data_IF_436660675797
#
_entry.id   IF_436660675797
#
_cell.length_a   1.000
_cell.length_b   1.000
_cell.length_c   1.000
_cell.angle_alpha   90.00
_cell.angle_beta   90.00
_cell.angle_gamma   90.00
#
_symmetry.space_group_name_H-M   'P 1'
#
loop_
_entity.id
_entity.type
_entity.pdbx_description
1 polymer ?
#
# COMPACT_ATOMS: atom_id res chain seq x y z
N UNK A 1 15.63 9.00 7.95
CA UNK A 1 15.35 9.95 8.64
C UNK A 1 16.24 9.45 9.98
N UNK A 2 16.99 10.78 10.63
CA UNK A 2 18.12 10.41 11.93
C UNK A 2 17.46 11.54 13.41
N UNK A 3 17.52 10.96 14.49
CA UNK A 3 17.47 11.30 15.24
C UNK A 3 18.43 10.83 16.37
N UNK A 4 18.50 12.12 17.13
CA UNK A 4 19.57 12.37 17.85
C UNK A 4 20.77 11.41 17.71
N UNK A 5 21.45 11.39 16.36
CA UNK A 5 22.17 10.92 15.62
C UNK A 5 22.41 9.54 15.46
N UNK A 6 21.33 8.98 16.20
CA UNK A 6 20.45 7.61 15.09
C UNK A 6 19.59 7.39 13.81
N UNK A 7 20.26 6.16 12.70
CA UNK A 7 19.22 6.67 11.29
C UNK A 7 18.13 5.45 11.61
N UNK A 8 17.43 5.73 11.15
CA UNK A 8 16.34 5.00 11.19
C UNK A 8 15.81 5.13 9.43
N UNK A 9 15.83 3.69 9.13
CA UNK A 9 14.94 3.57 8.14
C UNK A 9 13.84 2.76 7.77
N UNK A 10 12.97 3.55 7.24
CA UNK A 10 11.37 2.67 7.17
C UNK A 10 11.19 2.78 5.52
N UNK A 11 9.82 2.48 5.86
CA UNK A 11 9.23 2.42 4.30
C UNK A 11 8.08 3.72 4.17
N UNK A 12 7.59 4.35 3.26
CA UNK A 12 6.79 5.38 3.85
C UNK A 12 5.65 5.35 3.82
N UNK A 13 5.06 4.03 4.51
CA UNK A 13 3.52 3.63 4.62
C UNK A 13 3.70 3.86 6.31
N UNK A 14 5.09 3.17 6.69
CA UNK A 14 5.63 3.27 8.33
C UNK A 14 5.14 4.24 9.42
N UNK A 15 4.15 4.32 9.91
CA UNK A 15 3.48 5.16 11.06
C UNK A 15 4.50 5.75 12.13
N UNK A 16 4.60 6.81 12.86
CA UNK A 16 5.40 7.03 13.76
C UNK A 16 4.50 8.05 14.90
N UNK A 17 4.54 7.69 16.16
CA UNK A 17 3.73 8.72 17.23
C UNK A 17 4.14 9.34 16.99
N UNK A 18 3.90 10.70 17.03
CA UNK A 18 3.90 12.10 16.87
C UNK A 18 3.86 13.05 18.35
N UNK A 19 4.22 13.37 18.85
CA UNK A 19 3.56 13.91 20.12
C UNK A 19 2.42 15.29 19.80
N UNK A 20 2.42 15.62 18.84
CA UNK A 20 1.48 17.45 17.93
C UNK A 20 1.08 16.65 17.01
N UNK A 21 1.23 15.46 16.41
CA UNK A 21 -0.05 15.38 15.68
C UNK A 21 -0.31 13.47 15.64
N UNK A 22 -0.12 13.15 16.56
CA UNK A 22 -0.10 11.80 16.93
C UNK A 22 0.03 11.14 15.83
N UNK A 23 -0.58 9.96 15.13
CA UNK A 23 0.20 8.98 14.31
C UNK A 23 0.25 9.88 12.64
N UNK A 24 1.62 9.88 12.41
CA UNK A 24 2.32 11.02 11.13
C UNK A 24 3.08 9.62 10.36
N UNK A 25 2.97 8.96 8.99
CA UNK A 25 2.99 8.29 8.32
C UNK A 25 4.31 8.74 8.03
N UNK A 26 5.56 7.77 7.33
CA UNK A 26 7.04 8.38 7.15
C UNK A 26 7.08 9.19 6.10
N UNK A 27 6.57 8.95 5.42
CA UNK A 27 6.78 10.15 3.75
C UNK A 27 6.21 11.61 4.38
N UNK A 28 4.77 11.89 5.58
CA UNK A 28 4.52 12.96 6.04
C UNK A 28 5.40 13.85 7.15
N UNK A 29 6.67 13.16 7.60
CA UNK A 29 6.69 13.28 8.22
C UNK A 29 8.35 14.47 8.20
N UNK A 30 7.91 15.63 9.09
CA UNK A 30 9.16 16.58 9.12
C UNK A 30 10.24 16.44 9.75
N UNK A 31 11.45 17.48 9.42
CA UNK A 31 12.58 17.75 10.42
C UNK A 31 11.88 18.77 11.88
N UNK A 32 12.14 18.33 12.93
CA UNK A 32 11.60 18.99 13.92
C UNK A 32 9.82 18.41 14.24
N UNK A 33 9.57 17.29 13.85
CA UNK A 33 8.67 16.76 14.55
C UNK A 33 8.82 15.86 15.43
N UNK A 34 8.15 15.44 16.77
CA UNK A 34 8.97 15.10 18.09
C UNK A 34 8.07 14.40 18.04
N UNK A 35 8.71 13.12 18.77
CA UNK A 35 8.93 11.80 19.22
C UNK A 35 8.89 12.02 20.56
N UNK A 36 8.06 10.81 21.46
CA UNK A 36 7.70 10.58 23.05
C UNK A 36 8.74 8.76 22.85
N UNK A 37 9.95 9.13 23.87
CA UNK A 37 10.79 7.85 24.09
C UNK A 37 9.72 7.09 25.03
N UNK A 38 10.27 5.45 25.67
CA UNK A 38 9.93 4.97 26.40
C UNK A 38 10.12 5.53 27.97
N UNK A 39 10.81 6.45 28.61
CA UNK A 39 11.46 6.89 29.28
C UNK A 39 11.31 8.43 29.54
N UNK A 40 9.78 8.91 28.64
CA UNK A 40 9.43 10.20 28.71
C UNK A 40 10.07 11.25 27.99
N UNK A 41 11.32 10.90 27.27
CA UNK A 41 12.06 12.24 26.86
C UNK A 41 11.25 11.99 25.16
N UNK A 42 11.25 13.63 25.25
CA UNK A 42 11.33 14.48 23.76
C UNK A 42 12.62 14.08 23.17
N UNK A 43 12.62 13.36 21.95
CA UNK A 43 13.17 13.60 20.73
C UNK A 43 12.38 14.24 19.29
N UNK A 44 13.83 15.09 18.39
CA UNK A 44 12.82 15.81 17.32
C UNK A 44 13.82 15.09 16.08
N UNK A 45 12.92 15.11 14.61
CA UNK A 45 14.00 14.78 13.84
C UNK A 45 14.90 15.68 13.09
N UNK A 46 15.97 15.52 13.12
CA UNK A 46 17.34 16.30 12.88
C UNK A 46 17.42 16.50 11.20
N UNK A 47 16.93 15.66 11.02
CA UNK A 47 17.16 15.24 9.45
C UNK A 47 16.25 13.75 8.75
N UNK A 48 15.59 14.49 7.34
CA UNK A 48 14.98 13.41 6.65
C UNK A 48 15.92 13.31 5.45
N UNK A 49 15.44 12.19 4.66
CA UNK A 49 16.56 11.57 3.59
C UNK A 49 15.93 10.78 2.73
N UNK A 50 14.94 10.74 1.36
CA UNK A 50 14.31 9.90 0.50
C UNK A 50 15.44 9.07 0.63
N UNK A 51 15.36 8.08 -0.13
CA UNK A 51 15.88 6.73 -1.22
C UNK A 51 15.51 5.93 -1.85
N UNK A 52 15.53 6.34 -3.39
CA UNK A 52 14.66 5.19 -3.85
C UNK A 52 15.66 4.09 -4.04
N UNK A 53 15.48 2.88 -4.24
CA UNK A 53 16.11 1.45 -4.89
C UNK A 53 15.40 0.23 -4.55
N UNK A 54 15.78 -0.99 -4.97
CA UNK A 54 15.45 -1.83 -4.26
C UNK A 54 16.02 -2.38 -2.68
N UNK A 55 15.48 -1.74 -1.60
CA UNK A 55 15.56 -2.64 -0.41
C UNK A 55 15.19 -3.53 0.25
N UNK A 56 16.22 -4.67 0.86
CA UNK A 56 15.35 -5.68 1.61
C UNK A 56 14.98 -5.38 2.53
N UNK A 57 13.93 -5.21 3.09
CA UNK A 57 13.41 -4.87 4.63
C UNK A 57 12.61 -5.88 5.47
N UNK A 58 12.64 -5.58 6.64
CA UNK A 58 12.35 -7.10 7.19
C UNK A 58 11.23 -6.10 8.57
N UNK A 59 10.40 -7.13 8.66
CA UNK A 59 9.48 -6.49 9.28
C UNK A 59 9.04 -8.12 10.52
N UNK A 60 8.61 -7.76 11.47
CA UNK A 60 8.45 -8.99 12.66
C UNK A 60 6.93 -8.44 13.79
N UNK A 61 6.85 -9.32 13.49
CA UNK A 61 4.98 -9.68 14.08
C UNK A 61 4.97 -9.81 15.79
N UNK A 62 4.51 -8.40 16.24
CA UNK A 62 4.36 -9.03 18.10
C UNK A 62 2.35 -9.11 17.82
N UNK A 63 2.84 -9.82 19.12
CA UNK A 63 1.16 -10.63 19.14
C UNK A 63 0.09 -9.96 20.02
N UNK A 64 0.34 -8.75 21.00
CA UNK A 64 -0.79 -8.24 21.79
C UNK A 64 -1.22 -6.62 20.86
N UNK A 65 -0.30 -5.68 21.31
CA UNK A 65 -0.68 -4.51 21.18
C UNK A 65 -0.32 -3.65 19.69
N UNK A 66 0.54 -4.38 19.10
CA UNK A 66 1.01 -3.91 17.62
C UNK A 66 1.65 -3.13 17.32
N UNK A 67 2.52 -2.49 18.69
CA UNK A 67 3.27 -1.31 18.76
C UNK A 67 4.36 -2.03 19.32
N UNK A 68 5.25 -1.38 18.90
CA UNK A 68 6.94 -1.76 19.09
C UNK A 68 7.62 -0.55 19.24
N UNK A 69 8.58 -0.30 20.11
CA UNK A 69 9.88 0.43 19.94
C UNK A 69 11.26 0.18 19.31
N UNK A 70 11.12 0.94 17.81
CA UNK A 70 12.54 0.92 17.30
C UNK A 70 13.60 1.23 17.49
N UNK A 71 14.60 1.07 17.42
CA UNK A 71 16.04 1.87 17.62
C UNK A 71 16.65 2.23 18.88
N UNK A 72 17.75 2.00 19.32
CA UNK A 72 18.49 2.42 20.31
C UNK A 72 17.85 3.26 21.42
N UNK A 73 16.81 4.35 20.71
CA UNK A 73 16.49 5.61 21.15
C UNK A 73 14.79 5.35 21.65
N UNK A 74 14.53 3.70 21.25
CA UNK A 74 13.14 3.63 22.18
C UNK A 74 11.97 4.53 21.38
N UNK A 75 11.99 4.18 20.20
CA UNK A 75 10.65 5.40 19.20
C UNK A 75 9.64 4.33 18.92
N UNK A 76 8.38 5.01 19.29
CA UNK A 76 7.35 3.54 19.59
C UNK A 76 6.49 4.01 18.07
N UNK A 77 6.62 2.83 17.06
CA UNK A 77 6.00 2.68 15.87
C UNK A 77 4.72 1.08 15.90
N UNK A 78 3.82 1.47 15.12
CA UNK A 78 2.11 1.09 15.31
C UNK A 78 2.86 -0.57 13.93
N UNK A 79 2.54 -1.91 14.17
CA UNK A 79 2.18 -2.52 13.37
C UNK A 79 0.74 -3.18 13.38
N UNK A 80 0.54 -2.97 12.13
CA UNK A 80 -0.48 -2.72 11.01
C UNK A 80 -2.00 -3.37 11.89
N UNK A 81 -2.76 -3.14 13.05
CA UNK A 81 -3.96 -4.15 13.77
C UNK A 81 -4.67 -2.95 13.77
N UNK A 82 -5.40 -2.59 12.94
CA UNK A 82 -6.32 -1.16 12.71
C UNK A 82 -7.96 -1.87 14.12
N UNK A 83 -7.81 -3.22 14.30
CA UNK A 83 -9.07 -4.07 14.95
C UNK A 83 -9.76 -4.14 13.67
N UNK A 84 -9.29 -4.36 12.37
CA UNK A 84 -10.22 -4.71 11.07
C UNK A 84 -10.01 -6.70 11.12
N UNK A 85 -11.41 -6.76 10.67
CA UNK A 85 -11.33 -8.47 10.10
C UNK A 85 -9.96 -9.47 9.62
N UNK A 86 -9.66 -10.58 9.79
CA UNK A 86 -9.08 -11.14 9.14
C UNK A 86 -9.15 -11.15 7.36
N UNK A 87 -10.25 -10.76 7.22
CA UNK A 87 -11.10 -10.51 5.57
C UNK A 87 -10.67 -9.29 5.18
N UNK A 88 -10.73 -8.24 6.05
CA UNK A 88 -10.89 -6.95 5.66
C UNK A 88 -9.18 -6.82 4.99
N UNK A 89 -8.46 -7.38 6.30
CA UNK A 89 -6.66 -7.04 6.16
C UNK A 89 -6.55 -7.70 4.87
N UNK A 90 -7.05 -9.06 4.56
CA UNK A 90 -6.06 -9.85 3.15
C UNK A 90 -6.79 -9.13 2.09
N UNK A 91 -8.23 -8.41 2.05
CA UNK A 91 -8.70 -7.98 1.04
C UNK A 91 -7.67 -6.21 0.39
N UNK A 92 -7.33 -5.59 1.58
CA UNK A 92 -5.99 -4.65 1.76
C UNK A 92 -5.02 -4.87 1.38
N UNK A 93 -4.41 -6.28 1.51
CA UNK A 93 -3.32 -6.51 1.02
C UNK A 93 -3.73 -6.94 -0.66
N UNK A 94 -4.90 -7.19 -0.48
CA UNK A 94 -4.85 -7.97 -1.98
C UNK A 94 -4.87 -6.71 -3.11
N UNK A 95 -5.09 -5.88 -2.45
CA UNK A 95 -5.44 -4.43 -3.23
C UNK A 95 -4.12 -3.82 -3.46
N UNK A 96 -3.26 -3.64 -2.31
CA UNK A 96 -1.80 -3.36 -2.59
C UNK A 96 -0.78 -4.11 -3.70
N UNK A 97 -0.90 -5.41 -3.59
CA UNK A 97 -0.68 -6.65 -4.63
C UNK A 97 -1.04 -6.34 -5.81
N UNK A 98 -2.16 -6.00 -6.63
CA UNK A 98 -2.62 -5.24 -7.57
C UNK A 98 -2.68 -4.14 -7.73
N UNK A 99 -1.84 -3.26 -7.15
CA UNK A 99 -1.73 -1.94 -7.32
C UNK A 99 0.02 -1.98 -7.75
N UNK A 100 0.67 -2.66 -7.09
CA UNK A 100 2.09 -2.59 -6.83
C UNK A 100 2.59 -3.63 -8.33
N UNK A 101 1.89 -4.74 -8.77
CA UNK A 101 2.45 -5.39 -9.76
C UNK A 101 1.54 -5.35 -11.17
N UNK A 102 0.21 -5.13 -11.00
CA UNK A 102 -0.75 -4.87 -12.08
C UNK A 102 -0.63 -3.40 -12.48
N UNK A 103 -1.13 -2.09 -11.45
CA UNK A 103 -0.95 -1.02 -11.85
C UNK A 103 0.07 0.13 -11.79
N UNK A 104 1.14 -0.46 -11.00
CA UNK A 104 1.92 0.71 -10.34
C UNK A 104 3.59 -0.04 -11.07
N UNK A 105 5.02 0.32 -10.42
CA UNK A 105 6.17 1.27 -10.96
C UNK A 105 6.84 0.27 -11.78
N UNK A 106 6.35 -1.20 -11.69
CA UNK A 106 6.96 -2.41 -12.59
C UNK A 106 6.63 -1.79 -14.15
N UNK A 107 5.47 -1.30 -14.21
CA UNK A 107 4.66 -1.13 -15.44
C UNK A 107 5.38 0.06 -15.86
N UNK A 108 5.92 1.05 -15.00
CA UNK A 108 6.37 2.14 -15.47
C UNK A 108 8.42 2.11 -16.10
N UNK A 109 9.02 0.83 -15.69
CA UNK A 109 9.70 0.36 -16.29
C UNK A 109 10.03 0.11 -17.47
N UNK A 110 10.81 0.87 -18.64
CA UNK A 110 10.96 0.88 -20.28
C UNK A 110 10.79 -0.58 -20.45
N UNK A 111 9.26 -1.26 -20.91
CA UNK A 111 9.63 -2.31 -21.90
C UNK A 111 8.49 -3.14 -21.40
N UNK A 112 7.63 -2.81 -20.15
CA UNK A 112 7.07 -3.78 -19.12
C UNK A 112 5.43 -2.90 -19.47
N UNK A 113 5.16 -2.00 -19.72
CA UNK A 113 4.12 -1.67 -19.62
C UNK A 113 2.52 -2.02 -20.16
N UNK A 114 1.91 -2.52 -19.01
CA UNK A 114 0.98 -3.32 -19.39
C UNK A 114 -0.22 -2.82 -19.75
N UNK A 115 -0.51 -1.44 -19.63
CA UNK A 115 -1.45 -0.67 -20.17
C UNK A 115 -0.58 -0.22 -21.82
N UNK A 116 0.06 -0.18 -22.33
CA UNK A 116 0.57 0.18 -23.61
C UNK A 116 0.34 -1.75 -24.21
N UNK A 117 1.11 -2.50 -23.90
CA UNK A 117 1.21 -3.67 -23.99
C UNK A 117 -0.30 -4.14 -24.31
N UNK A 118 -1.46 -4.10 -23.74
CA UNK A 118 -2.74 -3.88 -23.55
C UNK A 118 -3.61 -3.61 -25.01
N UNK A 119 -2.49 -2.37 -25.01
CA UNK A 119 -3.28 -1.50 -26.23
C UNK A 119 -3.37 -2.14 -27.57
N UNK A 120 -1.84 -2.19 -27.43
CA UNK A 120 -1.44 -3.10 -28.56
C UNK A 120 -1.71 -4.40 -29.07
N UNK A 121 -2.02 -5.33 -28.07
CA UNK A 121 -2.63 -6.24 -28.38
C UNK A 121 -4.10 -6.05 -28.69
N UNK A 122 -4.94 -5.48 -28.56
CA UNK A 122 -6.23 -5.20 -28.74
C UNK A 122 -5.82 -4.69 -30.57
N UNK A 123 -5.39 -4.27 -30.98
CA UNK A 123 -4.83 -4.21 -31.96
C UNK A 123 -4.27 -5.45 -32.81
N UNK A 124 -4.22 -6.53 -32.33
CA UNK A 124 -3.95 -7.45 -32.47
C UNK A 124 -2.36 -7.99 -32.92
N UNK A 125 -1.84 -6.76 -32.13
CA UNK A 125 -0.38 -7.22 -32.03
C UNK A 125 0.11 -8.13 -30.84
N UNK A 126 0.90 -9.17 -31.16
CA UNK A 126 1.87 -10.32 -30.31
C UNK A 126 2.81 -9.06 -29.80
N UNK A 127 2.22 -9.17 -28.29
CA UNK A 127 3.60 -8.07 -27.57
C UNK A 127 4.77 -9.04 -27.00
N UNK A 128 3.85 -9.46 -26.13
CA UNK A 128 5.06 -11.11 -25.75
C UNK A 128 4.91 -12.03 -25.84
N UNK A 129 5.68 -12.94 -25.74
CA UNK A 129 5.24 -14.63 -25.59
C UNK A 129 5.72 -15.45 -24.57
N UNK A 130 4.73 -16.40 -23.81
CA UNK A 130 5.71 -17.40 -23.02
C UNK A 130 6.73 -18.55 -23.19
N UNK A 131 7.77 -18.49 -22.62
CA UNK A 131 9.65 -19.66 -23.10
C UNK A 131 8.40 -20.51 -23.70
N UNK A 132 7.04 -21.06 -23.47
CA UNK A 132 6.71 -22.11 -24.49
C UNK A 132 5.96 -21.89 -26.35
N UNK A 133 6.12 -20.54 -26.13
CA UNK A 133 5.88 -19.33 -27.51
C UNK A 133 3.72 -19.17 -27.45
N UNK A 134 3.45 -19.42 -26.69
CA UNK A 134 2.43 -19.07 -26.44
C UNK A 134 2.14 -17.47 -26.43
N UNK A 135 0.89 -16.32 -27.23
CA UNK A 135 1.10 -15.14 -26.72
C UNK A 135 0.48 -15.14 -25.24
N UNK A 136 1.65 -13.91 -24.61
CA UNK A 136 0.91 -13.31 -23.18
C UNK A 136 -0.54 -12.48 -24.01
N UNK A 137 -1.22 -12.84 -22.62
CA UNK A 137 -2.93 -11.91 -22.92
C UNK A 137 -2.57 -10.66 -21.43
N UNK A 138 -1.55 -9.56 -21.93
CA UNK A 138 -2.08 -8.93 -20.90
C UNK A 138 -3.59 -8.18 -20.71
N UNK A 139 -4.21 -7.91 -21.53
CA UNK A 139 -6.22 -7.19 -21.69
C UNK A 139 -6.28 -8.77 -20.97
N UNK A 140 -6.26 -9.76 -20.60
CA UNK A 140 -6.49 -10.61 -19.45
C UNK A 140 -6.45 -10.55 -18.42
N UNK A 141 -5.25 -9.72 -18.24
CA UNK A 141 -4.53 -9.70 -16.87
C UNK A 141 -5.03 -8.30 -16.60
N UNK A 142 -5.68 -7.15 -17.04
CA UNK A 142 -6.18 -5.62 -16.10
C UNK A 142 -7.26 -6.24 -16.34
N UNK A 143 -8.03 -7.35 -17.28
CA UNK A 143 -9.26 -7.93 -16.53
C UNK A 143 -9.74 -8.57 -15.44
N UNK A 144 -8.37 -9.49 -15.14
CA UNK A 144 -8.52 -10.21 -13.74
C UNK A 144 -8.16 -9.09 -12.46
N UNK A 145 -7.52 -8.04 -12.76
CA UNK A 145 -6.96 -7.22 -11.77
C UNK A 145 -8.17 -6.27 -11.93
N UNK A 146 -8.63 -6.23 -12.59
CA UNK A 146 -10.46 -5.53 -12.37
C UNK A 146 -11.19 -6.35 -11.59
N UNK A 147 -11.29 -7.36 -11.47
CA UNK A 147 -12.27 -8.43 -10.72
C UNK A 147 -11.71 -8.80 -9.63
N UNK A 148 -10.78 -8.74 -9.55
CA UNK A 148 -9.55 -8.51 -8.09
C UNK A 148 -10.31 -7.52 -6.67
N UNK A 149 -10.06 -6.29 -8.03
CA UNK A 149 -10.16 -5.21 -7.15
C UNK A 149 -11.58 -4.93 -6.73
N UNK A 150 -12.40 -5.39 -7.54
CA UNK A 150 -14.34 -5.47 -7.41
C UNK A 150 -14.53 -6.39 -6.08
N UNK A 151 -13.46 -7.60 -6.19
CA UNK A 151 -13.69 -8.54 -4.93
C UNK A 151 -13.33 -7.68 -3.49
N UNK A 152 -12.05 -7.10 -3.76
CA UNK A 152 -11.15 -6.32 -2.51
C UNK A 152 -12.32 -5.22 -1.78
N UNK A 153 -13.28 -4.57 -3.03
CA UNK A 153 -14.04 -3.52 -2.94
C UNK A 153 -15.26 -4.21 -1.65
N UNK A 154 -15.48 -5.09 -2.35
CA UNK A 154 -16.91 -5.92 -1.84
C UNK A 154 -16.63 -6.36 -0.33
N UNK A 155 -15.63 -6.68 -0.25
CA UNK A 155 -14.90 -7.52 1.44
C UNK A 155 -14.41 -5.83 2.54
N UNK A 156 -13.92 -4.78 1.62
CA UNK A 156 -14.71 -3.88 2.54
C UNK A 156 -15.59 -2.85 2.81
N UNK A 157 -16.58 -3.15 1.61
CA UNK A 157 -17.43 -2.71 2.01
C UNK A 157 -18.74 -3.33 2.64
N UNK A 158 -18.49 -4.46 3.00
CA UNK A 158 -19.04 -5.73 4.05
C UNK A 158 -18.42 -5.41 4.92
N UNK A 159 -17.12 -5.31 5.52
CA UNK A 159 -16.41 -4.79 7.02
C UNK A 159 -17.09 -3.32 7.14
N UNK A 160 -17.20 -2.52 6.46
CA UNK A 160 -17.91 -0.94 6.39
C UNK A 160 -19.49 -0.97 7.06
N UNK A 161 -20.31 -2.33 6.49
CA UNK A 161 -21.72 -2.31 6.73
C UNK A 161 -21.55 -3.25 8.24
N UNK A 162 -20.51 -3.78 8.65
CA UNK A 162 -20.69 -4.91 9.64
C UNK A 162 -19.57 -4.56 10.76
N UNK A 163 -19.29 -3.39 11.29
CA UNK A 163 -17.59 -2.92 11.88
C UNK A 163 -17.44 -3.91 13.42
N UNK A 164 -16.43 -4.60 12.94
CA UNK A 164 -15.91 -5.37 14.11
C UNK A 164 -15.85 -4.24 15.76
N UNK A 165 -16.56 -5.04 16.63
CA UNK A 165 -16.24 -4.33 18.27
C UNK A 165 -14.78 -4.01 18.37
N UNK A 166 -14.28 -4.86 17.70
CA UNK A 166 -12.53 -4.47 17.31
C UNK A 166 -12.07 -3.21 16.96
N UNK A 167 -12.98 -2.92 16.30
CA UNK A 167 -12.03 -1.27 15.52
C UNK A 167 -11.97 0.19 15.88
N UNK A 168 -11.14 0.32 15.48
CA UNK A 168 -10.93 1.65 16.23
C UNK A 168 -11.52 2.56 15.61
N UNK A 169 -10.88 3.97 15.65
CA UNK A 169 -11.58 5.07 14.73
C UNK A 169 -10.36 4.86 13.91
N UNK A 170 -9.63 4.66 13.99
CA UNK A 170 -8.31 4.85 12.83
C UNK A 170 -8.21 3.87 12.13
N UNK A 171 -9.10 2.55 12.58
CA UNK A 171 -9.50 1.35 11.59
C UNK A 171 -11.17 1.70 10.74
N UNK A 172 -11.49 2.79 11.28
CA UNK A 172 -12.43 3.17 10.42
C UNK A 172 -11.53 4.22 9.16
N UNK A 173 -11.32 5.07 9.65
CA UNK A 173 -10.53 5.68 8.52
C UNK A 173 -9.78 5.57 7.54
N UNK A 174 -9.03 4.22 8.25
CA UNK A 174 -8.39 3.14 7.22
C UNK A 174 -8.90 2.77 6.02
N UNK A 175 -9.93 1.91 6.36
CA UNK A 175 -11.42 1.58 5.62
C UNK A 175 -11.43 2.48 4.75
N UNK A 176 -12.62 3.69 4.91
CA UNK A 176 -12.12 4.85 4.18
C UNK A 176 -12.06 5.55 2.96
N UNK A 177 -10.57 5.10 3.55
CA UNK A 177 -8.92 5.62 2.39
C UNK A 177 -9.23 4.69 1.70
N UNK A 178 -9.14 3.34 1.99
CA UNK A 178 -8.87 2.17 1.10
C UNK A 178 -9.96 1.95 0.17
N UNK A 179 -11.36 1.60 0.77
CA UNK A 179 -12.49 1.92 -0.11
C UNK A 179 -12.26 3.16 -1.03
N UNK A 180 -11.85 4.57 -1.00
CA UNK A 180 -12.20 5.82 -2.11
C UNK A 180 -10.86 4.61 -2.77
N UNK A 181 -9.49 4.71 -2.37
CA UNK A 181 -8.43 3.94 -3.60
C UNK A 181 -9.14 3.22 -4.61
N UNK A 182 -9.68 2.04 -3.62
CA UNK A 182 -10.13 0.72 -4.23
C UNK A 182 -11.31 1.49 -5.74
N UNK A 183 -12.36 2.07 -5.19
CA UNK A 183 -12.94 2.86 -6.47
C UNK A 183 -12.26 3.40 -7.01
N UNK A 184 -11.22 4.19 -7.31
CA UNK A 184 -10.69 5.27 -7.94
C UNK A 184 -9.86 4.24 -9.05
N UNK A 185 -9.07 3.68 -8.69
CA UNK A 185 -8.31 2.56 -9.28
C UNK A 185 -9.45 1.40 -10.04
N UNK A 186 -10.39 0.63 -9.76
CA UNK A 186 -11.35 0.39 -10.33
C UNK A 186 -11.77 0.85 -11.47
N UNK A 187 -12.26 2.44 -11.54
CA UNK A 187 -13.17 3.23 -12.31
C UNK A 187 -11.72 3.85 -13.31
N UNK A 188 -10.40 3.84 -13.59
CA UNK A 188 -9.30 4.01 -13.90
C UNK A 188 -9.45 2.87 -14.95
N UNK A 189 -9.18 1.67 -14.44
CA UNK A 189 -9.10 0.18 -15.12
C UNK A 189 -10.19 -0.24 -16.08
N UNK A 190 -11.17 -0.05 -15.84
CA UNK A 190 -12.79 0.00 -16.56
C UNK A 190 -12.61 1.10 -17.65
N UNK A 191 -12.48 2.46 -17.62
CA UNK A 191 -12.20 3.41 -18.66
C UNK A 191 -11.35 2.97 -19.57
N UNK A 192 -9.90 2.60 -19.09
CA UNK A 192 -8.52 2.18 -19.85
C UNK A 192 -9.56 0.86 -20.84
N UNK A 193 -9.84 -0.01 -19.91
CA UNK A 193 -9.88 -1.41 -20.88
C UNK A 193 -11.78 -0.88 -21.71
N UNK A 194 -12.83 0.03 -21.39
CA UNK A 194 -13.53 0.56 -22.34
C UNK A 194 -12.79 0.93 -23.52
N UNK A 195 -11.75 1.47 -23.52
CA UNK A 195 -10.82 2.43 -24.10
C UNK A 195 -10.52 1.50 -25.05
N UNK A 196 -10.35 0.28 -24.78
CA UNK A 196 -9.47 -0.46 -25.89
C UNK A 196 -10.87 -1.65 -26.51
N UNK A 197 -11.84 -1.37 -26.42
CA UNK A 197 -13.25 -2.55 -26.62
C UNK A 197 -13.07 -3.36 -25.73
N UNK A 198 -12.41 -3.52 -24.88
CA UNK A 198 -12.33 -5.06 -23.65
C UNK A 198 -13.59 -4.46 -22.24
N UNK A 199 -14.52 -4.22 -22.66
CA UNK A 199 -15.11 -3.09 -21.05
C UNK A 199 -15.61 -4.67 -20.30
N UNK A 200 -15.28 -4.60 -18.98
CA UNK A 200 -15.59 -5.84 -18.13
C UNK A 200 -17.22 -5.57 -17.50
#
# INVERSE_FOLDING_TARGET
>A
MTIDNEAISVTPEHAFWTIDQDWVEAEDLKVGDRFQTENGTIVDIDHIAEREGDFTVYNFEVEDFHTYYVSELDILVHNANCGLSPNAQRAIERHENIRTNVLGDINSRSGHNHFDAARREALGEVVATRPDGTPFDHVGELQEAHNGLQNVRRAIESEMNNLPSTLTNRGLDVLSRRHSQVQADISRLKGFLSSIGHAP
#
